data_IF_314760014478
#
_entry.id   IF_314760014478
#
_cell.length_a   1.000
_cell.length_b   1.000
_cell.length_c   1.000
_cell.angle_alpha   90.00
_cell.angle_beta   90.00
_cell.angle_gamma   90.00
#
_symmetry.space_group_name_H-M   'P 1'
#
loop_
_entity.id
_entity.type
_entity.pdbx_description
1 polymer ?
#
# COMPACT_ATOMS: atom_id res chain seq x y z
N UNK A 1 -19.71 3.56 -15.13
CA UNK A 1 -19.24 2.84 -13.46
C UNK A 1 -18.66 1.99 -13.22
N UNK A 2 -18.90 0.61 -13.67
CA UNK A 2 -18.97 -0.57 -13.74
C UNK A 2 -17.59 -1.03 -14.75
N UNK A 3 -17.16 -0.33 -15.85
CA UNK A 3 -15.87 -0.40 -16.53
C UNK A 3 -14.95 -0.22 -15.57
N UNK A 4 -14.62 1.29 -14.86
CA UNK A 4 -14.21 1.95 -13.84
C UNK A 4 -13.62 1.06 -12.95
N UNK A 5 -14.55 0.37 -11.89
CA UNK A 5 -14.63 -0.45 -11.04
C UNK A 5 -13.57 -1.95 -11.36
N UNK A 6 -13.92 -2.45 -12.35
CA UNK A 6 -13.07 -3.37 -13.09
C UNK A 6 -11.77 -2.80 -13.60
N UNK A 7 -11.54 -1.59 -14.09
CA UNK A 7 -10.55 -1.30 -14.23
C UNK A 7 -9.26 -0.86 -13.08
N UNK A 8 -10.28 -0.55 -11.89
CA UNK A 8 -9.83 -0.18 -10.54
C UNK A 8 -9.23 -1.50 -9.35
N UNK A 9 -9.95 -2.46 -9.94
CA UNK A 9 -9.98 -4.36 -9.30
C UNK A 9 -8.66 -4.87 -10.13
N UNK A 10 -8.86 -4.15 -11.47
CA UNK A 10 -7.39 -4.99 -12.20
C UNK A 10 -6.01 -4.24 -11.86
N UNK A 11 -5.80 -3.31 -11.70
CA UNK A 11 -4.64 -2.18 -10.87
C UNK A 11 -4.75 -2.60 -9.71
N UNK A 12 -5.78 -2.59 -8.85
CA UNK A 12 -5.14 -3.09 -7.36
C UNK A 12 -4.67 -3.91 -6.88
N UNK A 13 -5.18 -5.15 -8.06
CA UNK A 13 -4.63 -6.60 -7.99
C UNK A 13 -3.05 -6.63 -8.56
N UNK A 14 -3.09 -5.76 -9.52
CA UNK A 14 -1.09 -6.15 -9.79
C UNK A 14 -0.35 -4.87 -8.84
N UNK A 15 -1.07 -3.78 -8.38
CA UNK A 15 -0.55 -3.11 -6.99
C UNK A 15 -0.26 -3.92 -5.84
N UNK A 16 -0.99 -4.94 -5.72
CA UNK A 16 -0.76 -5.73 -4.43
C UNK A 16 0.19 -6.61 -5.05
N UNK A 17 -0.03 -7.57 -6.10
CA UNK A 17 1.23 -8.48 -6.36
C UNK A 17 2.29 -7.65 -6.43
N UNK A 18 2.61 -6.51 -6.61
CA UNK A 18 4.07 -5.71 -6.73
C UNK A 18 4.25 -5.74 -5.14
N UNK A 19 3.36 -4.88 -4.70
CA UNK A 19 3.26 -4.96 -2.76
C UNK A 19 3.79 -6.51 -2.22
N UNK A 20 3.46 -7.71 -2.89
CA UNK A 20 3.54 -8.75 -1.50
C UNK A 20 5.17 -8.95 -1.59
N UNK A 21 5.74 -8.82 -2.93
CA UNK A 21 7.36 -8.87 -3.70
C UNK A 21 7.78 -7.70 -2.83
N UNK A 22 7.30 -6.43 -2.29
CA UNK A 22 8.55 -5.72 -1.92
C UNK A 22 8.41 -5.66 -0.49
N UNK A 23 7.10 -6.32 0.27
CA UNK A 23 7.13 -6.44 1.78
C UNK A 23 8.02 -7.28 1.96
N UNK A 24 8.02 -8.96 1.04
CA UNK A 24 9.16 -9.92 0.89
C UNK A 24 10.78 -9.33 1.44
N UNK A 25 11.18 -8.27 0.02
CA UNK A 25 12.63 -7.71 0.25
C UNK A 25 12.52 -6.76 1.29
N UNK A 26 11.21 -6.03 1.95
CA UNK A 26 11.35 -5.33 3.04
C UNK A 26 11.83 -5.90 4.35
N UNK A 27 11.24 -7.18 4.46
CA UNK A 27 11.70 -7.67 5.64
C UNK A 27 13.12 -8.31 5.92
N UNK A 28 14.02 -8.56 4.52
CA UNK A 28 14.77 -8.70 4.41
C UNK A 28 15.98 -7.82 4.23
N UNK A 29 15.57 -6.16 4.67
CA UNK A 29 16.48 -5.10 3.86
C UNK A 29 15.49 -4.54 4.88
N UNK A 30 15.68 -4.39 5.87
CA UNK A 30 14.72 -2.90 7.05
C UNK A 30 14.89 -1.49 6.96
N UNK A 31 16.76 -1.25 5.89
CA UNK A 31 17.41 -0.22 6.43
C UNK A 31 16.59 0.53 5.17
N UNK A 32 16.67 -0.33 4.05
CA UNK A 32 16.66 -0.18 3.01
C UNK A 32 14.94 1.01 2.59
N UNK A 33 14.95 2.38 2.93
CA UNK A 33 14.31 3.26 2.35
C UNK A 33 13.71 3.09 0.84
N UNK A 34 14.21 2.86 -0.06
CA UNK A 34 13.67 2.67 -1.20
C UNK A 34 12.55 1.51 -1.11
N UNK A 35 12.62 0.51 -0.71
CA UNK A 35 11.70 0.03 -0.64
C UNK A 35 10.66 0.19 -0.21
N UNK A 36 10.44 0.97 1.49
CA UNK A 36 9.20 1.39 1.94
C UNK A 36 8.85 2.11 1.60
N UNK A 37 9.71 3.26 0.78
CA UNK A 37 9.16 4.45 -0.15
C UNK A 37 7.90 3.83 -1.94
N UNK A 38 8.51 2.78 -1.95
CA UNK A 38 7.89 2.08 -2.65
C UNK A 38 6.34 1.18 -2.46
N UNK A 39 6.48 0.42 -1.71
CA UNK A 39 5.38 0.40 -0.48
C UNK A 39 4.30 1.22 -0.37
N UNK A 40 5.00 2.73 0.50
CA UNK A 40 3.76 3.49 1.04
C UNK A 40 3.39 3.93 -0.06
N UNK A 41 4.30 4.40 -1.68
CA UNK A 41 3.52 4.78 -2.82
C UNK A 41 2.23 3.74 -3.42
N UNK A 42 2.42 2.56 -3.08
CA UNK A 42 1.42 1.58 -3.59
C UNK A 42 0.13 1.90 -3.27
N UNK A 43 0.19 1.58 -1.44
CA UNK A 43 -0.86 1.89 -0.95
C UNK A 43 -1.19 3.19 -0.88
N UNK A 44 -0.75 4.51 -0.95
CA UNK A 44 -1.16 5.51 -1.02
C UNK A 44 -2.02 5.46 -2.47
N UNK A 45 -1.79 4.79 -3.80
CA UNK A 45 -2.46 5.34 -4.55
C UNK A 45 -3.47 4.41 -4.45
N UNK A 46 -3.57 3.11 -3.78
CA UNK A 46 -4.95 2.51 -3.93
C UNK A 46 -5.87 2.68 -2.51
N UNK A 47 -5.42 3.92 -1.89
CA UNK A 47 -6.08 4.29 -0.94
C UNK A 47 -6.68 5.66 -1.28
N UNK A 48 -6.05 6.36 -2.34
CA UNK A 48 -6.85 7.50 -3.51
C UNK A 48 -7.88 7.06 -4.05
N UNK A 49 -7.20 6.07 -4.95
CA UNK A 49 -8.50 5.63 -6.07
C UNK A 49 -9.64 5.09 -4.95
N UNK A 50 -9.65 4.27 -3.97
CA UNK A 50 -10.61 4.00 -3.27
C UNK A 50 -11.61 5.34 -2.73
N UNK A 51 -10.97 6.65 -2.19
CA UNK A 51 -11.86 7.86 -2.14
C UNK A 51 -12.47 8.25 -2.99
N UNK A 52 -11.46 8.51 -4.57
CA UNK A 52 -12.05 8.50 -5.57
C UNK A 52 -13.21 8.24 -6.16
N UNK A 53 -13.31 7.09 -6.15
CA UNK A 53 -14.60 6.12 -6.55
C UNK A 53 -15.63 6.07 -5.35
N UNK A 54 -15.36 6.51 -4.29
CA UNK A 54 -16.61 6.48 -3.10
C UNK A 54 -16.30 5.48 -2.61
N UNK A 55 -15.18 4.33 -2.26
CA UNK A 55 -15.39 3.06 -1.43
C UNK A 55 -14.73 2.99 0.16
N UNK A 56 -15.76 4.16 0.81
CA UNK A 56 -15.34 4.43 1.77
C UNK A 56 -14.78 3.03 2.77
N UNK A 57 -15.18 1.95 2.89
CA UNK A 57 -14.65 0.34 3.51
C UNK A 57 -12.89 0.72 3.19
N UNK A 58 -12.94 0.23 1.52
CA UNK A 58 -11.39 0.38 1.04
C UNK A 58 -10.76 1.15 1.48
N UNK A 59 -11.24 2.52 1.31
CA UNK A 59 -10.24 3.58 1.28
C UNK A 59 -9.96 3.63 3.44
N UNK A 60 -11.04 3.02 4.25
CA UNK A 60 -10.53 3.10 5.24
C UNK A 60 -9.72 1.67 5.69
N UNK A 61 -9.54 0.84 5.05
CA UNK A 61 -8.45 -0.24 4.67
C UNK A 61 -7.12 0.31 4.81
N UNK A 62 -6.89 0.86 3.36
CA UNK A 62 -6.09 1.35 2.73
C UNK A 62 -5.41 2.57 3.89
N UNK A 63 -5.62 3.72 4.29
CA UNK A 63 -5.16 4.40 4.94
C UNK A 63 -4.96 3.58 6.69
N UNK A 64 -5.51 2.81 7.25
CA UNK A 64 -4.86 1.66 8.21
C UNK A 64 -3.36 1.32 7.98
N UNK A 65 -3.23 0.82 6.60
CA UNK A 65 -2.31 0.00 6.37
C UNK A 65 -0.99 1.67 5.62
N UNK A 66 -1.34 2.53 5.12
CA UNK A 66 -0.90 3.81 5.10
C UNK A 66 0.45 4.43 5.93
N UNK A 67 -0.97 4.51 7.66
CA UNK A 67 -0.35 5.10 8.84
C UNK A 67 0.29 3.87 9.77
N UNK A 68 0.38 2.14 9.43
CA UNK A 68 1.39 1.66 9.93
C UNK A 68 2.60 1.90 8.86
N UNK A 69 2.40 1.83 7.91
CA UNK A 69 3.86 2.36 7.09
C UNK A 69 4.46 3.10 7.44
N UNK A 70 3.53 4.35 7.54
CA UNK A 70 4.31 5.85 8.14
C UNK A 70 4.93 5.30 9.19
N UNK A 71 4.76 4.95 10.37
CA UNK A 71 5.51 4.47 11.40
C UNK A 71 6.88 3.58 11.23
N UNK A 72 6.79 2.69 10.31
CA UNK A 72 8.27 2.55 9.75
C UNK A 72 8.84 3.31 9.35
N UNK A 73 8.31 3.98 8.38
CA UNK A 73 9.40 5.12 7.62
C UNK A 73 9.48 5.93 8.76
N UNK A 74 9.04 6.53 9.75
CA UNK A 74 8.99 7.33 10.97
C UNK A 74 10.30 6.86 11.73
N UNK A 75 10.95 5.63 11.96
CA UNK A 75 11.17 5.12 12.60
C UNK A 75 10.91 4.76 13.93
N UNK A 76 9.63 4.90 13.97
CA UNK A 76 8.73 4.58 15.44
C UNK A 76 8.80 2.72 15.24
N UNK A 77 8.60 2.48 14.49
CA UNK A 77 8.35 0.71 14.73
C UNK A 77 9.69 -0.19 14.12
N UNK A 78 9.90 -0.93 14.58
CA UNK A 78 11.30 -1.99 13.86
C UNK A 78 10.33 -2.88 13.52
N UNK A 79 11.23 -3.09 11.85
CA UNK A 79 10.81 -4.60 11.17
C UNK A 79 11.48 -5.69 11.96
N UNK A 80 10.67 -6.97 12.21
CA UNK A 80 10.44 -8.27 12.61
C UNK A 80 10.06 -8.75 11.67
N UNK A 81 10.69 -10.08 11.43
CA UNK A 81 10.41 -11.47 11.04
C UNK A 81 9.61 -11.88 11.22
#
# INVERSE_FOLDING_TARGET
>A
MDDLLTEFLTETSENLAVLDVELVKFEQEPDNKAILGNIFRLVHTIKGTCGFLGLPRLESVAHAGENVLGKFRDGELEVTP
#
